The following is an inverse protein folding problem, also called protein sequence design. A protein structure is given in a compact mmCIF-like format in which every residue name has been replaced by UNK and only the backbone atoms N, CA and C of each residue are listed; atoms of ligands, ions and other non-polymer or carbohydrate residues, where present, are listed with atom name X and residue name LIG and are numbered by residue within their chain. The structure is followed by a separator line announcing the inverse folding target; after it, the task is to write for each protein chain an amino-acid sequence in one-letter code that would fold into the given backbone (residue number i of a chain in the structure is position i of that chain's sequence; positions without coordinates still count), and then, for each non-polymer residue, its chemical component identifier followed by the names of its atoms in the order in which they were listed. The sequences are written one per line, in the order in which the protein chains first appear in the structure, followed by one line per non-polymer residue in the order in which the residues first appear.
data_IF_532191292493
#
_entry.id   IF_532191292493
#
_cell.length_a   1.000
_cell.length_b   1.000
_cell.length_c   1.000
_cell.angle_alpha   90.00
_cell.angle_beta   90.00
_cell.angle_gamma   90.00
#
_symmetry.space_group_name_H-M   'P 1'
#
loop_
_entity.id
_entity.type
_entity.pdbx_description
1 polymer ?
#
# COMPACT_ATOMS: atom_id res chain seq x y z
N UNK A 1 33.40 7.52 15.17
CA UNK A 1 32.41 7.27 13.88
C UNK A 1 31.11 7.31 14.48
N UNK A 2 30.41 7.97 13.61
CA UNK A 2 28.56 8.27 14.30
C UNK A 2 28.14 6.56 14.23
N UNK A 3 27.42 6.51 14.52
CA UNK A 3 26.57 4.89 15.00
C UNK A 3 25.36 5.62 13.83
N UNK A 4 25.43 4.84 12.91
CA UNK A 4 24.44 5.06 11.91
C UNK A 4 22.86 4.28 12.58
N UNK A 5 22.08 4.52 11.80
CA UNK A 5 21.11 3.88 13.20
C UNK A 5 20.63 2.70 12.60
N UNK A 6 20.20 1.87 12.84
CA UNK A 6 19.67 0.50 12.46
C UNK A 6 18.30 0.62 11.70
N UNK A 7 17.67 1.83 11.92
CA UNK A 7 16.06 2.04 11.35
C UNK A 7 16.05 2.83 10.40
N UNK A 8 15.89 3.02 9.20
CA UNK A 8 15.95 3.84 8.02
C UNK A 8 14.89 4.28 7.93
N UNK A 9 14.16 5.20 8.50
CA UNK A 9 13.31 6.31 8.11
C UNK A 9 12.65 6.56 7.08
N UNK A 10 11.83 6.62 6.48
CA UNK A 10 11.32 6.90 5.17
C UNK A 10 9.84 7.90 5.15
N UNK A 11 9.64 9.16 4.81
CA UNK A 11 8.43 9.64 4.73
C UNK A 11 8.00 10.11 4.06
N UNK A 12 6.95 9.98 3.55
CA UNK A 12 5.55 10.53 2.31
C UNK A 12 5.55 11.91 3.19
N UNK A 13 6.43 12.66 2.12
CA UNK A 13 6.68 13.99 2.75
C UNK A 13 5.88 15.25 1.77
N UNK A 14 4.68 15.07 1.10
CA UNK A 14 3.96 15.61 0.36
C UNK A 14 2.24 15.74 0.76
N UNK A 15 2.80 16.59 2.43
CA UNK A 15 1.21 16.44 3.06
C UNK A 15 -0.26 17.60 2.80
N UNK A 16 0.25 18.94 2.04
CA UNK A 16 -0.38 19.09 1.23
C UNK A 16 -1.98 18.69 0.74
N UNK A 17 -1.18 17.52 -0.13
CA UNK A 17 -2.00 16.65 -0.72
C UNK A 17 -2.39 15.53 -0.60
N UNK A 18 -1.85 15.10 1.00
CA UNK A 18 -2.41 13.85 1.42
C UNK A 18 -1.40 13.06 1.28
N UNK A 19 -0.06 12.51 0.92
CA UNK A 19 0.84 11.90 0.39
C UNK A 19 0.40 11.18 -0.85
N UNK A 20 -0.34 11.64 -1.76
CA UNK A 20 -0.38 10.45 -2.89
C UNK A 20 0.71 9.24 -3.61
N UNK A 21 0.50 8.27 -3.58
CA UNK A 21 1.61 7.40 -4.57
C UNK A 21 1.05 7.58 -6.00
N UNK A 22 1.53 8.35 -6.56
CA UNK A 22 1.70 8.61 -8.05
C UNK A 22 2.78 8.08 -8.40
N UNK A 23 2.94 8.16 -9.68
CA UNK A 23 4.37 7.48 -10.49
C UNK A 23 5.40 7.94 -9.56
N UNK A 24 5.90 9.48 -9.53
CA UNK A 24 6.69 10.32 -8.65
C UNK A 24 7.27 9.61 -7.56
N UNK A 25 6.34 9.65 -6.53
CA UNK A 25 6.87 9.16 -5.03
C UNK A 25 6.88 7.26 -5.31
N UNK A 26 6.08 6.81 -6.13
CA UNK A 26 6.56 5.36 -6.29
C UNK A 26 7.92 5.01 -6.20
N UNK A 27 8.49 5.60 -7.10
CA UNK A 27 9.90 5.53 -7.94
C UNK A 27 10.72 6.39 -6.83
N UNK A 28 10.60 7.06 -6.27
CA UNK A 28 11.57 7.53 -4.80
C UNK A 28 11.09 6.73 -3.52
N UNK A 29 10.43 6.55 -3.37
CA UNK A 29 9.83 4.94 -2.76
C UNK A 29 10.40 3.89 -2.65
N UNK A 30 10.82 3.22 -4.20
CA UNK A 30 11.38 2.00 -4.21
C UNK A 30 13.03 2.26 -4.45
N UNK A 31 13.61 3.66 -4.99
CA UNK A 31 14.96 3.92 -4.79
C UNK A 31 15.12 4.08 -3.58
N UNK A 32 14.14 4.43 -2.58
CA UNK A 32 14.76 4.96 -1.52
C UNK A 32 14.44 3.25 -0.28
N UNK A 33 13.40 2.70 -0.73
CA UNK A 33 13.88 1.26 -0.24
C UNK A 33 15.12 0.02 -0.81
N UNK A 34 14.81 0.24 -2.16
CA UNK A 34 16.43 -0.30 -2.28
C UNK A 34 17.49 -0.10 -2.01
N UNK A 35 18.35 1.55 -1.92
CA UNK A 35 18.77 1.88 -0.97
C UNK A 35 19.15 1.46 0.30
N UNK A 36 17.99 1.13 1.23
CA UNK A 36 17.80 1.04 2.38
C UNK A 36 18.13 -0.54 2.86
N UNK A 37 17.69 -1.17 1.79
CA UNK A 37 18.00 -2.80 1.44
C UNK A 37 19.70 -3.31 1.43
N UNK A 38 19.76 -2.55 0.60
CA UNK A 38 21.78 -2.53 0.24
C UNK A 38 22.66 -2.28 1.41
N UNK A 39 22.07 -1.43 2.51
CA UNK A 39 22.82 -0.94 3.73
C UNK A 39 22.77 -2.20 4.66
N UNK A 40 24.47 -2.09 4.96
CA UNK A 40 24.64 -3.63 6.03
C UNK A 40 24.05 -3.65 7.18
N UNK A 41 24.17 -1.88 7.68
CA UNK A 41 23.97 -1.35 9.03
C UNK A 41 22.42 -0.75 9.61
N UNK A 42 21.19 -1.32 8.42
CA UNK A 42 19.94 -1.09 8.40
C UNK A 42 19.23 -2.41 8.79
N UNK A 43 18.74 -2.33 9.42
CA UNK A 43 17.71 -3.77 9.90
C UNK A 43 16.60 -3.73 9.48
N UNK A 44 16.13 -2.06 10.01
CA UNK A 44 14.49 -1.90 9.59
C UNK A 44 14.40 -0.74 8.82
N UNK A 45 13.41 -0.94 8.01
CA UNK A 45 12.88 0.30 6.83
C UNK A 45 11.37 0.56 7.87
N UNK A 46 11.20 1.88 7.74
CA UNK A 46 10.14 2.43 8.68
C UNK A 46 9.54 3.31 7.77
N UNK A 47 8.48 3.30 7.20
CA UNK A 47 7.86 4.02 6.68
C UNK A 47 6.74 4.70 7.01
N UNK A 48 6.28 6.19 7.62
CA UNK A 48 5.89 6.91 7.37
C UNK A 48 5.04 7.99 6.61
N UNK A 49 4.01 8.75 6.80
CA UNK A 49 3.37 9.83 6.32
C UNK A 49 3.38 11.38 7.43
N UNK A 50 3.85 12.13 6.51
CA UNK A 50 4.21 13.82 7.15
C UNK A 50 2.90 14.50 6.97
N UNK A 51 2.62 15.13 8.03
CA UNK A 51 0.92 15.69 8.24
C UNK A 51 -0.25 14.80 8.85
N UNK A 52 -1.40 15.25 7.85
CA UNK A 52 -2.69 14.46 8.69
C UNK A 52 -2.80 13.51 7.92
N UNK A 53 -2.46 12.59 7.46
CA UNK A 53 -2.87 11.45 6.48
C UNK A 53 -1.48 10.35 6.51
N UNK A 54 -1.35 9.44 6.76
CA UNK A 54 -0.32 8.28 5.85
C UNK A 54 -0.60 8.58 4.18
N UNK A 55 -1.66 8.44 3.70
CA UNK A 55 -1.53 8.52 2.16
C UNK A 55 -3.11 8.20 1.92
N UNK A 56 -3.48 9.28 0.84
CA UNK A 56 -4.89 8.99 0.14
C UNK A 56 -4.87 8.12 -0.91
N UNK A 57 -3.46 7.26 -0.95
CA UNK A 57 -3.82 6.44 -2.41
C UNK A 57 -2.96 7.26 -3.49
N UNK A 58 -3.77 6.78 -4.97
CA UNK A 58 -3.26 6.96 -5.93
C UNK A 58 -3.77 8.03 -6.61
N UNK A 59 -2.97 9.11 -7.09
CA UNK A 59 -3.69 10.32 -7.88
C UNK A 59 -4.31 9.77 -8.70
N UNK A 60 -5.38 10.60 -8.68
CA UNK A 60 -6.75 10.52 -10.07
C UNK A 60 -6.99 12.03 -10.52
N UNK A 61 -6.45 13.30 -10.15
CA UNK A 61 -5.79 13.92 -11.00
C UNK A 61 -5.52 13.72 -12.31
N UNK A 62 -6.20 14.55 -13.38
CA UNK A 62 -5.79 14.30 -14.57
C UNK A 62 -6.23 13.53 -14.97
N UNK A 63 -6.93 12.72 -14.99
CA UNK A 63 -7.94 11.06 -15.37
C UNK A 63 -8.04 11.22 -16.94
N UNK A 64 -8.59 12.50 -17.32
CA UNK A 64 -8.90 12.99 -18.70
C UNK A 64 -7.75 13.24 -19.68
N UNK A 65 -6.46 13.46 -19.13
CA UNK A 65 -5.06 13.70 -19.91
C UNK A 65 -4.83 12.22 -19.73
N UNK A 66 -4.92 11.43 -18.89
CA UNK A 66 -4.09 10.11 -18.80
C UNK A 66 -5.09 9.32 -19.78
N UNK A 67 -6.61 9.37 -19.82
CA UNK A 67 -7.37 8.62 -20.70
C UNK A 67 -6.94 8.71 -22.27
N UNK A 68 -6.78 10.44 -22.48
CA UNK A 68 -6.04 10.55 -23.91
C UNK A 68 -5.09 9.74 -24.64
N UNK A 69 -4.33 9.28 -23.27
CA UNK A 69 -3.42 8.60 -24.28
C UNK A 69 -3.67 7.29 -24.42
N UNK A 70 -3.20 7.02 -25.95
CA UNK A 70 -3.25 5.42 -26.60
C UNK A 70 -2.33 4.99 -26.44
N UNK A 71 -2.24 3.51 -26.77
CA UNK A 71 -1.61 2.89 -26.67
C UNK A 71 -0.29 2.72 -27.21
N UNK A 72 0.98 2.46 -26.55
CA UNK A 72 2.66 2.40 -27.50
C UNK A 72 2.43 1.83 -28.32
N UNK A 73 3.12 1.92 -29.18
CA UNK A 73 3.90 1.25 -30.51
C UNK A 73 3.85 -0.95 -30.39
N UNK A 74 4.17 -0.78 -28.98
CA UNK A 74 4.20 -2.35 -28.32
C UNK A 74 2.63 -3.04 -28.20
N UNK A 75 1.88 -1.87 -28.42
CA UNK A 75 0.25 -2.61 -27.71
C UNK A 75 -0.23 -2.45 -26.80
N UNK A 76 0.93 -1.96 -25.53
CA UNK A 76 0.95 -1.83 -23.87
C UNK A 76 -0.05 -0.68 -23.86
N UNK A 77 -1.11 -0.89 -22.82
CA UNK A 77 -1.40 0.66 -22.27
C UNK A 77 -0.22 0.96 -21.70
N UNK A 78 -0.30 2.80 -21.47
CA UNK A 78 0.12 3.30 -20.20
C UNK A 78 -0.33 3.09 -19.07
N UNK A 79 -1.67 2.92 -18.82
CA UNK A 79 -2.13 3.25 -17.53
C UNK A 79 -2.05 1.66 -16.97
N UNK A 80 -1.73 0.88 -17.79
CA UNK A 80 -1.89 -0.38 -17.08
C UNK A 80 -0.32 -0.28 -16.86
N UNK A 81 0.75 0.17 -17.97
CA UNK A 81 2.36 0.18 -16.84
C UNK A 81 2.31 0.94 -15.58
N UNK A 82 1.68 2.44 -15.65
CA UNK A 82 1.22 2.89 -14.58
C UNK A 82 0.74 2.05 -13.25
N UNK A 83 -0.55 1.87 -13.08
CA UNK A 83 -0.82 0.74 -12.02
C UNK A 83 0.04 -0.21 -11.68
N UNK A 84 0.95 -0.96 -12.58
CA UNK A 84 1.97 -2.40 -12.61
C UNK A 84 3.26 -1.10 -11.93
N UNK A 85 3.66 -0.25 -12.31
CA UNK A 85 4.51 0.19 -11.09
C UNK A 85 4.23 0.08 -9.80
N UNK A 86 3.34 0.28 -9.31
CA UNK A 86 2.80 0.30 -8.08
C UNK A 86 2.71 -1.07 -7.67
N UNK A 87 2.68 -2.10 -8.39
CA UNK A 87 2.72 -3.88 -7.57
C UNK A 87 3.79 -4.01 -7.68
N UNK A 88 5.11 -3.82 -9.06
CA UNK A 88 6.34 -4.27 -8.71
C UNK A 88 6.85 -3.28 -7.40
N UNK A 89 6.68 -2.43 -7.13
CA UNK A 89 6.93 -1.41 -5.70
C UNK A 89 6.92 -2.72 -5.01
N UNK A 90 5.24 -2.99 -4.62
CA UNK A 90 4.80 -4.33 -3.59
C UNK A 90 5.71 -5.08 -3.74
N UNK A 91 5.67 -6.01 -4.90
CA UNK A 91 6.50 -7.42 -5.31
C UNK A 91 7.96 -7.12 -4.48
N UNK A 92 8.91 -6.13 -4.63
CA UNK A 92 9.85 -6.27 -3.85
C UNK A 92 9.89 -5.54 -2.45
N UNK A 93 9.07 -4.86 -2.36
CA UNK A 93 8.87 -4.40 -0.86
C UNK A 93 8.46 -5.51 0.44
N UNK A 94 7.57 -6.27 -0.48
CA UNK A 94 7.67 -7.47 0.56
C UNK A 94 8.70 -8.81 0.22
N UNK A 95 9.41 -8.24 -0.80
CA UNK A 95 10.66 -9.23 -0.98
C UNK A 95 12.29 -8.95 -0.29
N UNK A 96 11.58 -7.44 0.40
CA UNK A 96 13.02 -7.03 0.26
C UNK A 96 13.87 -7.68 1.97
N UNK A 97 14.96 -8.49 2.48
CA UNK A 97 15.25 -9.14 3.55
C UNK A 97 15.19 -8.32 4.75
N UNK A 98 15.47 -7.09 4.30
CA UNK A 98 14.92 -5.90 5.72
C UNK A 98 13.79 -6.01 6.49
N UNK A 99 13.52 -6.13 7.59
CA UNK A 99 11.64 -6.04 8.15
C UNK A 99 11.47 -5.02 7.84
N UNK A 100 9.95 -4.51 7.13
CA UNK A 100 9.34 -3.72 7.04
C UNK A 100 8.19 -3.30 8.24
N UNK A 101 8.56 -2.37 8.39
CA UNK A 101 7.10 -1.56 9.52
C UNK A 101 7.30 -0.07 8.57
N UNK A 102 5.27 0.15 8.64
CA UNK A 102 4.25 0.91 8.00
C UNK A 102 4.15 1.37 9.72
N UNK A 103 4.14 2.99 10.17
CA UNK A 103 3.47 3.97 11.17
C UNK A 103 2.68 4.64 10.53
N UNK A 104 1.10 4.49 10.44
CA UNK A 104 0.13 5.09 9.95
C UNK A 104 -0.43 5.88 10.68
N UNK A 105 -0.04 7.19 10.50
CA UNK A 105 -1.26 8.08 11.25
C UNK A 105 -2.15 8.94 10.26
N UNK A 106 -3.08 9.06 10.85
CA UNK A 106 -4.35 9.18 9.75
C UNK A 106 -4.69 8.31 8.78
N UNK A 107 -5.51 9.12 7.85
CA UNK A 107 -5.75 8.27 6.25
C UNK A 107 -5.07 7.31 6.01
N UNK A 108 -5.28 6.10 5.72
CA UNK A 108 -4.54 5.73 4.98
C UNK A 108 -5.40 4.76 3.75
N UNK A 109 -5.88 5.14 2.76
CA UNK A 109 -6.53 4.47 1.64
C UNK A 109 -6.04 4.07 0.03
N UNK A 110 -7.03 3.01 -0.11
CA UNK A 110 -6.56 2.57 -1.26
C UNK A 110 -5.16 2.09 -1.61
N UNK A 111 -4.21 2.22 -2.60
CA UNK A 111 -3.02 2.43 -2.17
C UNK A 111 -1.94 2.05 -0.76
N UNK A 112 -2.46 3.30 -0.14
CA UNK A 112 -1.93 3.74 1.12
C UNK A 112 -2.22 2.18 2.51
N UNK A 113 -3.57 2.26 1.88
CA UNK A 113 -3.78 0.99 2.85
C UNK A 113 -3.12 -0.69 2.12
N UNK A 114 -3.07 -0.61 0.75
CA UNK A 114 -2.57 -1.55 0.70
C UNK A 114 -0.63 -1.71 0.56
N UNK A 115 -0.39 -0.75 1.02
CA UNK A 115 1.16 -0.53 1.91
C UNK A 115 1.06 -1.00 3.25
N UNK A 116 -0.10 -0.76 3.88
CA UNK A 116 -0.07 -0.84 5.30
C UNK A 116 0.18 -2.98 5.19
N UNK A 117 -1.00 -3.22 4.58
CA UNK A 117 -1.37 -4.49 4.62
C UNK A 117 0.27 -5.26 3.84
N UNK A 118 0.98 -4.58 2.89
CA UNK A 118 2.00 -5.46 2.42
C UNK A 118 2.92 -5.31 3.25
N UNK A 119 3.19 -4.43 4.39
CA UNK A 119 4.12 -4.43 5.47
C UNK A 119 4.66 -5.86 6.68
N UNK A 120 5.43 -6.05 6.63
CA UNK A 120 5.71 -6.71 7.38
C UNK A 120 5.13 -6.38 9.14
N UNK A 121 4.87 -5.48 9.50
CA UNK A 121 4.35 -4.88 10.47
C UNK A 121 3.52 -3.83 10.47
N UNK A 122 2.54 -3.00 10.49
CA UNK A 122 1.85 -2.03 10.97
C UNK A 122 1.25 -2.10 12.13
N UNK A 123 1.86 -0.20 12.40
CA UNK A 123 1.30 0.41 13.67
C UNK A 123 -0.06 1.70 13.29
N UNK A 124 -0.61 1.90 13.93
CA UNK A 124 -1.18 3.19 13.71
C UNK A 124 -1.88 3.87 15.02
N UNK A 125 -1.76 5.05 14.73
CA UNK A 125 -2.95 5.82 15.50
C UNK A 125 -4.47 5.55 15.55
N UNK A 126 -5.14 6.04 17.11
CA UNK A 126 -6.08 5.67 17.32
C UNK A 126 -6.70 6.81 16.12
N UNK A 127 -6.52 7.60 15.58
CA UNK A 127 -7.00 8.54 14.63
C UNK A 127 -6.69 8.11 13.22
N UNK A 128 -6.31 6.95 12.98
CA UNK A 128 -5.85 6.04 11.63
C UNK A 128 -7.30 5.60 11.37
N UNK A 129 -7.78 5.99 9.39
CA UNK A 129 -9.04 5.04 8.97
C UNK A 129 -8.23 4.56 7.44
N UNK A 130 -9.01 3.18 6.99
CA UNK A 130 -8.84 2.59 6.51
C UNK A 130 -9.78 2.39 5.53
N UNK A 131 -9.37 2.52 4.06
CA UNK A 131 -10.43 1.74 3.07
C UNK A 131 -10.07 1.80 1.84
N UNK A 132 -10.90 1.20 1.13
CA UNK A 132 -10.55 0.42 -0.50
C UNK A 132 -10.87 0.81 -1.36
N UNK A 133 -11.62 2.45 -1.61
CA UNK A 133 -13.07 2.99 -2.08
C UNK A 133 -13.15 2.93 -3.92
N UNK A 134 -12.07 2.03 -4.23
CA UNK A 134 -11.74 2.28 -5.63
C UNK A 134 -13.11 1.38 -5.97
N UNK A 135 -14.00 0.62 -5.94
CA UNK A 135 -15.05 -0.23 -6.46
C UNK A 135 -15.87 1.52 -6.82
N UNK A 136 -16.32 1.88 -5.71
CA UNK A 136 -17.18 3.38 -5.31
C UNK A 136 -16.80 4.19 -6.69
N UNK A 137 -15.76 4.22 -7.65
CA UNK A 137 -15.30 5.00 -8.93
C UNK A 137 -15.05 4.50 -9.95
N UNK A 138 -15.85 2.90 -10.11
CA UNK A 138 -15.60 2.02 -11.17
C UNK A 138 -14.29 1.51 -11.24
N UNK A 139 -12.91 1.55 -10.10
CA UNK A 139 -12.19 1.02 -10.24
C UNK A 139 -11.91 -0.35 -9.39
N UNK A 140 -11.21 -1.14 -9.72
CA UNK A 140 -10.55 -2.06 -9.15
C UNK A 140 -9.36 -1.80 -8.15
N UNK A 141 -9.08 -2.40 -7.34
CA UNK A 141 -8.22 -2.46 -6.22
C UNK A 141 -7.05 -3.04 -6.74
N UNK A 142 -6.89 -3.78 -7.72
CA UNK A 142 -6.02 -4.54 -8.73
C UNK A 142 -4.43 -4.94 -8.12
N UNK A 143 -3.72 -3.76 -7.75
CA UNK A 143 -2.72 -4.36 -7.22
C UNK A 143 -2.40 -4.66 -5.81
N UNK A 144 -3.48 -3.72 -4.95
CA UNK A 144 -3.01 -4.70 -3.51
C UNK A 144 -3.45 -5.38 -2.97
N UNK A 145 -4.99 -5.82 -3.84
CA UNK A 145 -5.63 -7.04 -3.58
C UNK A 145 -5.28 -8.58 -2.98
N UNK A 146 -4.14 -8.47 -3.42
CA UNK A 146 -3.04 -9.86 -2.98
C UNK A 146 -2.66 -9.61 -1.75
N UNK A 147 -2.17 -8.20 -1.42
CA UNK A 147 -1.65 -8.14 -0.58
C UNK A 147 -2.54 -8.11 1.00
N UNK A 148 -3.29 -7.56 0.39
CA UNK A 148 -4.76 -7.15 1.62
C UNK A 148 -5.19 -8.73 1.84
N UNK A 149 -5.73 -9.60 1.34
CA UNK A 149 -6.84 -10.62 0.79
C UNK A 149 -5.39 -11.67 1.96
N UNK A 150 -4.20 -11.57 1.95
CA UNK A 150 -3.28 -12.45 2.93
C UNK A 150 -3.11 -12.02 4.21
N UNK A 151 -3.23 -10.58 4.18
CA UNK A 151 -3.13 -10.01 5.65
C UNK A 151 -4.06 -10.17 6.15
N UNK A 152 -5.67 -10.10 5.98
CA UNK A 152 -6.86 -10.10 7.01
C UNK A 152 -7.76 -11.35 6.08
N UNK A 153 -7.08 -11.79 5.39
CA UNK A 153 -7.82 -13.00 4.63
C UNK A 153 -9.15 -12.37 3.84
N UNK A 154 -9.72 -13.36 2.44
CA UNK A 154 -10.16 -12.65 1.41
C UNK A 154 -11.85 -12.63 2.16
N UNK A 155 -12.42 -13.45 3.41
CA UNK A 155 -13.60 -12.68 4.22
C UNK A 155 -13.73 -10.92 3.96
N UNK A 156 -12.47 -10.86 4.55
CA UNK A 156 -12.71 -9.42 5.29
C UNK A 156 -12.49 -8.12 4.10
N UNK A 157 -11.04 -8.89 3.37
CA UNK A 157 -10.81 -8.34 1.67
C UNK A 157 -12.40 -7.55 1.19
N UNK A 158 -13.00 -8.86 0.98
CA UNK A 158 -14.36 -9.37 -0.32
C UNK A 158 -15.07 -7.82 0.90
N UNK A 159 -15.43 -8.29 1.68
CA UNK A 159 -15.74 -7.04 2.66
C UNK A 159 -15.84 -5.43 2.28
N UNK A 160 -14.45 -4.94 2.42
CA UNK A 160 -14.39 -3.90 2.04
C UNK A 160 -13.89 -2.85 0.92
N UNK A 161 -13.12 -3.98 -0.04
CA UNK A 161 -13.20 -4.09 -1.72
C UNK A 161 -14.86 -3.96 -2.15
N UNK A 162 -15.01 -4.49 -2.02
CA UNK A 162 -16.83 -4.77 -2.34
C UNK A 162 -17.38 -3.80 -1.94
N UNK A 163 -17.57 -3.16 -0.76
CA UNK A 163 -18.77 -1.90 -0.30
C UNK A 163 -17.50 -1.32 -0.28
N UNK A 164 -16.41 -0.72 -0.71
CA UNK A 164 -15.63 0.50 -0.30
C UNK A 164 -15.62 1.29 1.58
N UNK A 165 -16.39 0.62 2.26
CA UNK A 165 -16.05 1.01 3.35
C UNK A 165 -14.74 1.86 4.32
N UNK A 166 -15.14 2.48 5.44
CA UNK A 166 -13.90 3.34 5.74
C UNK A 166 -14.34 2.43 7.28
N UNK A 167 -13.10 1.96 7.44
CA UNK A 167 -13.02 1.31 8.81
C UNK A 167 -11.97 2.13 9.65
N UNK A 168 -12.21 1.82 10.88
CA UNK A 168 -11.30 3.07 11.99
C UNK A 168 -10.20 1.85 12.74
N UNK A 169 -9.27 2.46 12.97
CA UNK A 169 -8.18 1.93 13.50
C UNK A 169 -8.39 0.54 14.23
N UNK A 170 -9.10 1.01 15.47
CA UNK A 170 -9.93 -0.11 16.15
C UNK A 170 -10.06 -1.64 15.31
N UNK A 171 -10.76 -0.95 14.25
CA UNK A 171 -11.46 -2.32 13.61
C UNK A 171 -10.20 -2.86 12.52
N UNK A 172 -9.22 -1.69 12.44
CA UNK A 172 -8.59 -2.57 11.43
C UNK A 172 -7.51 -3.25 12.45
N UNK A 173 -7.26 -3.45 13.52
CA UNK A 173 -6.66 -3.93 14.48
C UNK A 173 -7.25 -5.36 14.78
N UNK A 174 -9.13 -5.25 15.09
CA UNK A 174 -9.56 -5.95 15.54
C UNK A 174 -9.29 -7.18 13.92
N UNK A 175 -9.49 -7.28 13.04
CA UNK A 175 -8.95 -7.77 11.58
C UNK A 175 -8.07 -8.04 10.97
N UNK A 176 -6.81 -7.77 12.03
CA UNK A 176 -5.61 -7.63 11.56
C UNK A 176 -5.14 -7.00 10.59
N UNK A 177 -5.73 -5.97 10.08
CA UNK A 177 -4.93 -5.00 9.26
C UNK A 177 -3.85 -4.33 9.83
N UNK A 178 -3.79 -4.43 10.93
CA UNK A 178 -2.54 -3.82 11.59
C UNK A 178 -2.27 -4.41 12.75
N UNK A 179 -1.10 -4.18 13.32
CA UNK A 179 -0.60 -5.09 14.74
C UNK A 179 -0.36 -4.71 15.87
N UNK A 180 -0.17 -3.12 15.71
CA UNK A 180 -0.91 -2.06 17.02
C UNK A 180 -1.32 -0.95 16.70
N UNK A 181 -1.83 -1.34 17.92
CA UNK A 181 -3.02 0.15 18.04
C UNK A 181 -2.04 1.28 19.23
N UNK A 182 -2.34 2.55 18.59
CA UNK A 182 -1.71 3.20 19.59
C UNK A 182 -3.00 4.37 19.64
N UNK A 183 -3.38 4.49 21.07
CA UNK A 183 -4.50 5.16 21.29
C UNK A 183 -4.29 6.89 21.88
N UNK A 184 -3.26 6.77 22.93
CA UNK A 184 -2.64 8.44 23.15
C UNK A 184 -1.54 8.60 22.38
N UNK A 185 -1.72 9.76 21.44
CA UNK A 185 -0.73 9.98 20.61
C UNK A 185 0.75 10.75 21.44
N UNK A 186 0.90 11.05 22.29
CA UNK A 186 2.24 11.01 23.71
C UNK A 186 3.26 9.49 23.35
N UNK A 187 2.28 8.12 23.64
CA UNK A 187 2.88 7.38 23.25
C UNK A 187 3.27 6.75 21.46
N UNK A 188 2.89 7.85 20.89
CA UNK A 188 3.29 7.05 19.13
C UNK A 188 4.65 6.80 18.69
N UNK A 189 5.32 7.61 19.58
CA UNK A 189 7.16 7.89 19.14
C UNK A 189 7.59 6.40 20.05
N UNK A 190 7.10 6.25 21.05
CA UNK A 190 7.64 4.89 21.69
C UNK A 190 7.56 4.00 21.22
N UNK A 191 5.90 3.82 21.00
CA UNK A 191 5.91 2.85 20.76
C UNK A 191 6.00 2.05 19.20
N UNK A 192 6.54 2.99 18.67
CA UNK A 192 7.29 2.76 16.62
C UNK A 192 8.96 2.24 17.56
N UNK A 193 9.25 2.85 18.10
CA UNK A 193 10.56 3.14 18.53
C UNK A 193 10.81 1.32 19.25
N UNK A 194 10.25 1.21 20.21
CA UNK A 194 9.37 -0.09 20.82
C UNK A 194 9.86 -1.60 20.08
N UNK A 195 8.95 -1.41 19.20
CA UNK A 195 8.36 -1.98 17.96
C UNK A 195 9.83 -2.38 17.38
N UNK A 196 10.61 -1.56 17.12
CA UNK A 196 11.63 -1.67 15.64
C UNK A 196 12.98 -1.75 16.92
N UNK A 197 13.08 -1.61 17.89
CA UNK A 197 14.29 -2.03 19.15
C UNK A 197 13.98 -3.47 19.24
N UNK A 198 12.47 -4.01 19.28
CA UNK A 198 12.09 -5.38 19.20
C UNK A 198 12.94 -6.65 18.18
N UNK A 199 12.88 -5.77 17.02
CA UNK A 199 13.32 -6.62 15.41
C UNK A 199 14.72 -6.21 15.96
N UNK A 200 15.14 -5.58 15.87
CA UNK A 200 16.87 -5.26 16.35
C UNK A 200 17.51 -6.00 16.96
N UNK A 201 16.85 -7.00 18.07
CA UNK A 201 17.21 -7.73 18.65
C UNK A 201 17.32 -8.98 17.98
N UNK A 202 16.72 -9.65 17.44
CA UNK A 202 17.17 -10.57 16.20
C UNK A 202 18.30 -10.62 15.30
N UNK A 203 18.63 -11.85 14.99
CA UNK A 203 19.85 -12.28 14.20
C UNK A 203 19.19 -11.88 12.56
N UNK A 204 19.80 -10.72 11.98
CA UNK A 204 19.54 -10.43 10.10
C UNK A 204 19.15 -11.31 9.38
N UNK A 205 20.35 -12.21 9.05
CA UNK A 205 20.01 -13.57 8.58
C UNK A 205 18.65 -14.59 9.23
N UNK A 206 18.53 -14.41 10.32
CA UNK A 206 17.57 -14.93 11.02
C UNK A 206 15.79 -14.48 10.57
N UNK A 207 16.04 -13.48 11.00
CA UNK A 207 15.21 -12.47 10.56
C UNK A 207 14.82 -12.35 9.31
N UNK A 208 15.54 -11.88 7.96
CA UNK A 208 15.44 -12.00 6.58
C UNK A 208 14.76 -13.89 6.03
N UNK A 209 15.60 -15.32 6.37
CA UNK A 209 14.93 -15.97 6.43
C UNK A 209 14.15 -16.27 6.74
N UNK A 210 13.59 -15.91 8.04
CA UNK A 210 11.90 -16.19 8.37
C UNK A 210 10.96 -15.50 7.75
N UNK A 211 11.01 -14.66 7.43
CA UNK A 211 10.57 -13.12 6.59
C UNK A 211 10.31 -14.17 4.83
N UNK A 212 11.18 -14.38 4.43
CA UNK A 212 11.59 -15.42 3.61
C UNK A 212 10.46 -16.52 3.14
N UNK A 213 10.36 -16.96 4.44
CA UNK A 213 9.81 -18.74 4.75
C UNK A 213 8.61 -18.23 5.10
N UNK A 214 8.00 -17.43 5.88
CA UNK A 214 6.67 -16.91 5.85
C UNK A 214 6.05 -16.96 4.52
N UNK A 215 6.68 -15.75 3.43
CA UNK A 215 6.38 -15.11 2.54
C UNK A 215 6.40 -16.71 1.63
N UNK A 216 6.88 -17.65 1.43
CA UNK A 216 6.93 -18.54 0.26
C UNK A 216 5.85 -20.24 1.31
N UNK A 217 5.25 -19.95 2.35
CA UNK A 217 4.14 -20.87 2.83
C UNK A 217 2.79 -20.63 1.81
N UNK A 218 1.87 -21.37 2.47
CA UNK A 218 0.95 -21.36 1.39
C UNK A 218 -0.19 -19.89 1.74
N UNK A 219 0.19 -19.13 1.49
CA UNK A 219 -0.35 -18.03 1.12
C UNK A 219 -0.86 -17.02 0.19
N UNK A 220 0.13 -16.28 -0.70
CA UNK A 220 -0.10 -15.13 -1.57
C UNK A 220 -0.20 -16.36 -3.04
N UNK A 221 0.53 -17.01 -3.18
CA UNK A 221 0.43 -17.47 -4.32
C UNK A 221 -0.15 -18.86 -4.50
N UNK A 222 -1.30 -19.39 -3.58
CA UNK A 222 -2.01 -20.19 -3.47
C UNK A 222 -3.34 -19.63 -3.39
N UNK A 223 -3.55 -18.19 -3.97
CA UNK A 223 -5.15 -17.49 -4.31
C UNK A 223 -5.07 -17.70 -5.72
N UNK A 224 -4.20 -17.67 -6.24
CA UNK A 224 -4.31 -17.35 -7.76
C UNK A 224 -4.20 -18.59 -8.79
N UNK A 225 -3.52 -19.41 -8.14
CA UNK A 225 -3.23 -20.88 -8.92
C UNK A 225 -2.25 -20.47 -9.90
N UNK A 226 -1.03 -19.29 -10.06
CA UNK A 226 -0.40 -18.79 -10.76
C UNK A 226 0.74 -17.66 -9.74
N UNK A 227 1.91 -17.38 -10.37
CA UNK A 227 2.87 -16.57 -9.91
C UNK A 227 1.89 -15.21 -9.25
N UNK A 228 2.58 -14.61 -8.22
CA UNK A 228 2.06 -13.08 -7.62
C UNK A 228 2.22 -12.01 -9.32
N UNK A 229 3.65 -12.21 -9.52
CA UNK A 229 3.94 -11.40 -10.99
C UNK A 229 2.55 -11.84 -11.89
N UNK A 230 2.85 -12.73 -12.30
CA UNK A 230 1.33 -13.13 -13.63
C UNK A 230 0.41 -12.83 -13.16
N UNK A 231 -0.16 -12.45 -11.73
CA UNK A 231 -1.64 -11.87 -11.39
C UNK A 231 -1.52 -10.09 -11.62
N UNK A 232 -0.47 -9.65 -11.31
CA UNK A 232 -0.08 -8.41 -10.92
C UNK A 232 -0.08 -7.90 -12.22
N UNK A 233 0.26 -8.53 -13.05
CA UNK A 233 0.59 -8.37 -15.13
C UNK A 233 -0.80 -8.03 -15.50
N UNK A 234 -1.97 -9.09 -15.02
CA UNK A 234 -3.39 -9.39 -15.11
C UNK A 234 -3.96 -8.05 -14.83
N UNK A 235 -3.47 -7.96 -13.59
CA UNK A 235 -4.58 -6.90 -12.39
C UNK A 235 -3.92 -5.78 -13.44
N UNK A 236 -3.13 -5.31 -13.52
CA UNK A 236 -2.85 -3.79 -14.86
C UNK A 236 -3.77 -3.37 -15.64
N UNK A 237 -4.01 -5.00 -16.74
CA UNK A 237 -4.76 -4.57 -17.86
C UNK A 237 -6.18 -4.38 -17.61
N UNK A 238 -6.55 -5.39 -16.37
CA UNK A 238 -7.96 -4.83 -15.73
C UNK A 238 -8.39 -4.04 -15.50
N UNK A 239 -7.00 -3.21 -14.45
CA UNK A 239 -7.55 -1.80 -13.79
C UNK A 239 -7.66 -0.84 -15.20
N UNK A 240 -6.75 -1.06 -16.11
CA UNK A 240 -6.62 0.06 -17.39
C UNK A 240 -7.49 -0.36 -18.13
N UNK A 241 -8.54 -1.29 -18.52
CA UNK A 241 -9.68 -1.60 -19.03
C UNK A 241 -10.76 -0.82 -17.84
N UNK A 242 -10.86 -1.01 -16.96
CA UNK A 242 -11.68 -0.23 -16.10
C UNK A 242 -12.06 1.15 -15.92
N UNK A 243 -10.44 2.26 -16.31
CA UNK A 243 -9.97 2.86 -16.03
C UNK A 243 -10.87 4.17 -17.55
N UNK A 244 -11.13 2.96 -18.70
CA UNK A 244 -11.62 3.44 -19.78
C UNK A 244 -12.94 3.28 -20.00
N UNK A 245 -13.82 2.20 -18.64
CA UNK A 245 -15.37 2.47 -19.21
C UNK A 245 -15.84 3.57 -17.49
N UNK A 246 -16.07 2.11 -16.36
CA UNK A 246 -17.27 2.79 -15.86
C UNK A 246 -15.98 4.18 -15.03
N UNK A 247 -14.45 3.83 -14.96
CA UNK A 247 -14.26 5.31 -13.88
C UNK A 247 -14.55 6.04 -14.60
N UNK A 248 -14.87 6.23 -16.12
CA UNK A 248 -15.17 8.22 -16.51
C UNK A 248 -16.13 8.24 -15.36
N UNK A 249 -17.64 7.86 -15.72
CA UNK A 249 -18.87 8.08 -14.75
C UNK A 249 -18.21 8.99 -13.54
N UNK A 250 -17.65 7.54 -12.95
CA UNK A 250 -16.68 7.56 -11.56
C UNK A 250 -16.20 8.56 -11.06
N UNK A 251 -15.33 8.70 -11.75
CA UNK A 251 -14.46 9.94 -11.33
C UNK A 251 -14.97 11.40 -11.64
N UNK A 252 -15.89 11.31 -12.76
CA UNK A 252 -16.69 12.51 -12.95
C UNK A 252 -17.36 13.05 -11.98
N UNK A 253 -18.54 11.88 -11.36
CA UNK A 253 -19.63 11.81 -10.44
C UNK A 253 -18.73 12.63 -9.21
N UNK A 254 -18.00 12.02 -8.76
CA UNK A 254 -16.79 12.62 -7.63
C UNK A 254 -16.54 13.76 -7.61
N UNK A 255 -15.86 13.95 -8.97
CA UNK A 255 -15.30 15.52 -9.28
C UNK A 255 -16.39 16.57 -8.79
N UNK A 256 -17.70 15.95 -9.26
CA UNK A 256 -18.99 16.94 -9.95
C UNK A 256 -19.84 17.09 -8.32
N UNK A 257 -19.30 16.18 -7.47
CA UNK A 257 -19.89 15.60 -6.04
C UNK A 257 -21.38 15.49 -6.03
N UNK A 258 -21.92 14.87 -7.36
CA UNK A 258 -23.08 13.99 -7.32
C UNK A 258 -22.57 12.08 -7.39
N UNK A 259 -24.12 11.56 -7.51
CA UNK A 259 -23.85 10.00 -7.41
C UNK A 259 -24.01 9.51 -8.59
N UNK A 260 -23.17 9.04 -9.00
CA UNK A 260 -22.57 7.90 -10.27
C UNK A 260 -24.14 7.44 -10.65
N UNK A 261 -24.40 7.52 -11.72
CA UNK A 261 -25.61 7.29 -12.79
C UNK A 261 -25.44 5.86 -12.20
N UNK A 262 -25.08 4.81 -12.05
CA UNK A 262 -24.89 3.40 -11.88
C UNK A 262 -25.64 3.11 -10.17
N UNK A 263 -25.60 4.26 -9.47
CA UNK A 263 -26.31 4.00 -8.27
C UNK A 263 -27.37 5.03 -8.31
N UNK A 264 -28.11 5.37 -8.73
CA UNK A 264 -29.20 6.24 -8.86
C UNK A 264 -30.74 5.17 -8.54
#
# INVERSE_FOLDING_TARGET
MSHQSPVRRLELNRPDSRNPLDGPMVDALSDAVAEASAEASVRVILITGAGRAFSAGGNIGNISERLAVKAGADGRDPIAGGNRRYGRFLERFVSVPKITVVAAAGAAMGGGAGLVAAADLAIASSQATFGFPETGIGLVPAQILPFVAARIGVQNARRLMLTGERISAAEAYRIGLIDYLVDDPAEWQLRIDSVCASIVRGAPTALATTKQMLRQGPGMDAWHGRSLEDYLDAAADTFARQMRSEAIEGVTAMREKRVPDWAR
#
